data_IF_592674628292
#
_entry.id   IF_592674628292
#
_cell.length_a   1.000
_cell.length_b   1.000
_cell.length_c   1.000
_cell.angle_alpha   90.00
_cell.angle_beta   90.00
_cell.angle_gamma   90.00
#
_symmetry.space_group_name_H-M   'P 1'
#
loop_
_entity.id
_entity.type
_entity.pdbx_description
1 polymer ?
#
# COMPACT_ATOMS: atom_id res chain seq x y z
N UNK A 1 6.05 39.64 25.22
CA UNK A 1 5.57 37.65 25.89
C UNK A 1 5.89 37.19 24.27
N UNK A 2 6.84 36.33 24.36
CA UNK A 2 6.68 35.48 22.94
C UNK A 2 5.72 33.96 23.15
N UNK A 3 4.87 33.88 22.57
CA UNK A 3 4.09 32.34 22.22
C UNK A 3 4.63 31.85 20.94
N UNK A 4 5.26 30.97 20.99
CA UNK A 4 5.76 29.94 20.54
C UNK A 4 4.77 28.74 19.75
N UNK A 5 4.06 29.18 18.84
CA UNK A 5 3.13 28.03 18.33
C UNK A 5 4.00 26.94 18.81
N UNK A 6 3.14 25.69 19.62
CA UNK A 6 3.83 24.56 20.05
C UNK A 6 3.38 23.68 18.84
N UNK A 7 4.28 23.44 17.97
CA UNK A 7 4.40 22.18 16.74
C UNK A 7 3.70 20.71 17.10
N UNK A 8 2.71 20.40 17.11
CA UNK A 8 2.15 19.39 17.48
C UNK A 8 3.07 18.10 16.30
N UNK A 9 3.95 17.28 17.22
CA UNK A 9 5.10 16.43 16.70
C UNK A 9 4.15 15.02 16.51
N UNK A 10 3.05 14.69 16.83
CA UNK A 10 2.30 13.28 16.92
C UNK A 10 1.74 12.92 15.85
N UNK A 11 2.29 13.13 14.43
CA UNK A 11 1.68 12.04 13.28
C UNK A 11 2.67 11.21 13.20
N UNK A 12 2.97 10.63 13.92
CA UNK A 12 3.98 9.14 13.72
C UNK A 12 2.66 7.85 14.16
N UNK A 13 1.99 7.31 13.14
CA UNK A 13 1.42 5.64 13.62
C UNK A 13 2.64 4.84 13.77
N UNK A 14 3.08 5.01 15.26
CA UNK A 14 3.71 3.65 15.68
C UNK A 14 2.80 2.65 15.21
N UNK A 15 2.91 1.81 14.06
CA UNK A 15 3.08 0.35 14.33
C UNK A 15 3.68 -0.42 14.96
N UNK A 16 3.89 -0.78 16.50
CA UNK A 16 4.71 -1.69 16.98
C UNK A 16 4.47 -2.93 16.84
N UNK A 17 5.38 -3.59 16.34
CA UNK A 17 5.70 -5.49 15.99
C UNK A 17 4.92 -6.12 17.49
N UNK A 18 4.71 -7.29 17.47
CA UNK A 18 4.87 -8.05 18.14
C UNK A 18 4.71 -9.72 17.94
N UNK A 19 5.94 -9.84 17.77
CA UNK A 19 6.59 -11.17 16.99
C UNK A 19 6.46 -12.91 18.44
N UNK A 20 6.72 -13.44 17.81
CA UNK A 20 7.20 -14.65 18.86
C UNK A 20 5.71 -15.38 18.97
N UNK A 21 6.08 -16.86 18.36
CA UNK A 21 6.77 -18.02 19.17
C UNK A 21 7.02 -19.70 18.16
N UNK A 22 8.05 -19.86 17.80
CA UNK A 22 8.05 -21.02 17.34
C UNK A 22 7.88 -22.23 17.94
N UNK A 23 7.05 -23.34 17.05
CA UNK A 23 6.55 -24.44 18.24
C UNK A 23 7.11 -25.60 16.80
N UNK A 24 8.38 -26.25 17.08
CA UNK A 24 8.28 -27.88 16.68
C UNK A 24 7.85 -28.52 17.04
N UNK A 25 7.02 -29.32 15.70
CA UNK A 25 6.99 -31.04 16.34
C UNK A 25 7.53 -31.81 15.18
N UNK A 26 8.76 -33.05 15.76
CA UNK A 26 9.13 -33.78 14.85
C UNK A 26 7.85 -35.12 14.03
N UNK A 27 8.32 -35.44 12.60
CA UNK A 27 7.62 -35.92 11.63
C UNK A 27 7.82 -37.63 12.21
N UNK A 28 7.23 -38.58 12.66
CA UNK A 28 7.67 -40.00 12.35
C UNK A 28 7.59 -41.07 11.45
N UNK A 29 8.27 -41.30 10.43
CA UNK A 29 8.26 -41.59 9.57
C UNK A 29 7.53 -42.87 9.64
N UNK A 30 6.18 -43.15 8.90
CA UNK A 30 5.38 -44.51 9.05
C UNK A 30 5.83 -45.19 7.19
N UNK A 31 6.69 -46.35 7.05
CA UNK A 31 6.60 -46.94 6.28
C UNK A 31 5.29 -47.45 5.80
N UNK A 32 4.79 -46.92 4.45
CA UNK A 32 3.74 -47.56 3.71
C UNK A 32 4.02 -48.15 2.22
N UNK A 33 3.42 -49.33 2.42
CA UNK A 33 3.77 -50.34 1.29
C UNK A 33 3.57 -49.63 -0.14
N UNK A 34 4.35 -49.85 -1.30
CA UNK A 34 4.45 -49.25 -2.14
C UNK A 34 3.15 -49.68 -3.18
N UNK A 35 2.53 -50.30 -3.11
CA UNK A 35 1.69 -50.92 -4.38
C UNK A 35 0.12 -50.13 -3.37
N UNK A 36 0.29 -49.62 -2.35
CA UNK A 36 -0.53 -48.63 -2.37
C UNK A 36 -0.46 -47.13 -2.61
N UNK A 37 1.06 -47.17 -2.83
CA UNK A 37 2.12 -45.68 -3.21
C UNK A 37 1.32 -45.51 -4.92
N UNK A 38 1.25 -46.94 -5.74
CA UNK A 38 1.13 -47.24 -7.12
C UNK A 38 -0.27 -46.29 -7.39
N UNK A 39 -1.26 -47.23 -6.47
CA UNK A 39 -2.86 -46.70 -7.21
C UNK A 39 -2.97 -45.08 -6.76
N UNK A 40 -2.62 -44.53 -5.44
CA UNK A 40 -2.51 -43.31 -5.11
C UNK A 40 -2.02 -42.55 -5.84
N UNK A 41 -1.08 -42.69 -7.22
CA UNK A 41 -0.42 -41.88 -7.67
C UNK A 41 -1.18 -41.27 -8.99
N UNK A 42 -1.63 -42.79 -9.69
CA UNK A 42 -3.36 -42.74 -10.74
C UNK A 42 -3.82 -41.82 -10.73
N UNK A 43 -4.40 -41.48 -9.60
CA UNK A 43 -6.12 -40.36 -9.07
C UNK A 43 -4.54 -38.77 -9.15
N UNK A 44 -4.67 -38.62 -10.56
CA UNK A 44 -4.24 -37.27 -10.80
C UNK A 44 -5.97 -36.46 -10.58
N UNK A 45 -5.61 -36.08 -9.14
CA UNK A 45 -7.16 -34.62 -8.86
C UNK A 45 -6.67 -33.66 -9.75
N UNK A 46 -7.92 -34.10 -10.84
CA UNK A 46 -7.52 -32.94 -11.76
C UNK A 46 -8.29 -31.89 -11.26
N UNK A 47 -6.99 -30.79 -10.53
CA UNK A 47 -7.36 -28.94 -10.10
C UNK A 47 -7.52 -27.85 -11.36
N UNK A 48 -7.83 -27.10 -11.33
CA UNK A 48 -8.08 -25.97 -11.93
C UNK A 48 -6.55 -25.68 -11.89
N UNK A 49 -5.74 -24.97 -12.95
CA UNK A 49 -4.38 -25.01 -13.20
C UNK A 49 -4.38 -23.10 -13.11
N UNK A 50 -5.66 -22.50 -13.46
CA UNK A 50 -5.89 -20.95 -13.96
C UNK A 50 -6.56 -20.44 -12.76
N UNK A 51 -6.71 -19.22 -12.22
CA UNK A 51 -7.92 -18.43 -11.95
C UNK A 51 -7.43 -16.90 -12.68
N UNK A 52 -8.84 -16.58 -12.55
CA UNK A 52 -9.10 -15.04 -12.88
C UNK A 52 -9.74 -14.49 -11.39
N UNK A 53 -9.20 -12.86 -11.02
CA UNK A 53 -9.69 -12.40 -9.49
C UNK A 53 -10.14 -11.22 -9.65
N UNK A 54 -10.83 -10.19 -8.82
CA UNK A 54 -11.36 -9.25 -8.53
C UNK A 54 -10.67 -9.18 -7.16
N UNK A 55 -10.33 -8.20 -6.33
CA UNK A 55 -9.93 -8.07 -4.80
C UNK A 55 -11.97 -6.90 -4.65
N UNK A 56 -12.70 -7.08 -3.81
CA UNK A 56 -13.73 -6.63 -3.70
C UNK A 56 -13.01 -5.70 -2.66
N UNK A 57 -12.56 -6.03 -1.49
CA UNK A 57 -12.42 -4.95 -0.15
C UNK A 57 -11.11 -3.70 -0.80
N UNK A 58 -10.70 -3.55 -2.31
CA UNK A 58 -10.11 -2.76 -2.70
C UNK A 58 -11.29 -1.76 -3.25
N UNK A 59 -12.28 -2.07 -3.29
CA UNK A 59 -13.57 -1.30 -3.93
C UNK A 59 -14.11 -0.53 -3.19
N UNK A 60 -13.98 -0.43 -1.73
CA UNK A 60 -14.30 0.03 -0.51
C UNK A 60 -13.68 1.75 -0.42
N UNK A 61 -12.26 1.37 -1.27
CA UNK A 61 -11.45 2.88 -1.37
C UNK A 61 -11.25 3.07 -2.71
N UNK A 62 -12.44 2.99 -3.67
CA UNK A 62 -12.26 3.39 -4.93
C UNK A 62 -10.95 2.75 -5.95
N UNK A 63 -10.54 1.47 -5.58
CA UNK A 63 -9.55 1.07 -6.04
C UNK A 63 -9.99 -0.18 -6.80
N UNK A 64 -9.72 -0.57 -8.20
CA UNK A 64 -9.81 -1.53 -8.78
C UNK A 64 -8.52 -2.65 -8.91
N UNK A 65 -8.75 -3.47 -8.62
CA UNK A 65 -7.65 -4.50 -8.67
C UNK A 65 -8.74 -5.96 -8.86
N UNK A 66 -7.32 -6.29 -10.16
CA UNK A 66 -7.65 -7.78 -10.89
C UNK A 66 -6.50 -8.90 -10.53
N UNK A 67 -6.15 -9.81 -10.80
CA UNK A 67 -5.23 -10.67 -10.28
C UNK A 67 -5.45 -11.86 -11.84
N UNK A 68 -4.32 -12.37 -12.25
CA UNK A 68 -4.28 -13.92 -13.25
C UNK A 68 -3.64 -14.68 -12.20
N UNK A 69 -4.06 -16.00 -11.82
CA UNK A 69 -3.08 -16.58 -11.78
C UNK A 69 -3.14 -18.00 -11.79
N UNK A 70 -1.59 -18.77 -12.28
CA UNK A 70 -0.97 -19.51 -13.00
C UNK A 70 -0.57 -20.48 -11.81
N UNK A 71 -1.23 -21.80 -11.44
CA UNK A 71 -0.21 -22.87 -10.86
C UNK A 71 0.83 -23.17 -11.77
N UNK A 72 2.35 -23.10 -11.54
CA UNK A 72 3.06 -23.84 -11.72
C UNK A 72 3.36 -25.61 -11.32
N UNK A 73 3.07 -25.76 -10.17
CA UNK A 73 3.36 -27.06 -9.61
C UNK A 73 1.91 -27.59 -8.65
N UNK A 74 2.50 -28.50 -8.18
CA UNK A 74 1.37 -29.01 -7.58
C UNK A 74 1.01 -28.12 -6.48
N UNK A 75 1.77 -27.18 -5.44
CA UNK A 75 1.82 -26.11 -4.42
C UNK A 75 2.34 -24.55 -4.64
N UNK A 76 2.68 -24.69 -5.88
CA UNK A 76 3.36 -23.51 -6.11
C UNK A 76 2.20 -22.63 -7.57
N UNK A 77 2.21 -21.47 -7.29
CA UNK A 77 1.66 -20.72 -8.38
C UNK A 77 2.11 -18.76 -8.35
N UNK A 78 2.19 -18.70 -9.68
CA UNK A 78 2.49 -17.39 -9.89
C UNK A 78 1.25 -16.29 -10.13
N UNK A 79 0.87 -15.46 -9.85
CA UNK A 79 -0.03 -14.37 -9.92
C UNK A 79 0.35 -13.05 -10.30
N UNK A 80 -0.09 -12.24 -11.40
CA UNK A 80 -0.15 -11.26 -11.79
C UNK A 80 -0.73 -10.56 -11.77
N UNK A 81 -0.91 -8.86 -11.05
CA UNK A 81 -1.97 -8.29 -10.33
C UNK A 81 -1.77 -6.84 -10.88
N UNK A 82 -2.90 -6.15 -11.50
CA UNK A 82 -2.82 -4.84 -11.79
C UNK A 82 -4.05 -3.99 -10.77
N UNK A 83 -3.11 -2.79 -10.41
CA UNK A 83 -4.12 -2.12 -9.60
C UNK A 83 -4.47 -0.71 -10.53
N UNK A 84 -5.56 0.13 -10.52
CA UNK A 84 -6.01 1.14 -11.01
C UNK A 84 -6.70 1.83 -9.67
N UNK A 85 -6.69 3.20 -9.15
CA UNK A 85 -6.98 3.96 -8.78
C UNK A 85 -7.60 5.35 -9.45
N UNK A 86 -9.04 5.42 -9.82
CA UNK A 86 -9.19 6.81 -10.04
C UNK A 86 -8.66 7.77 -9.39
N UNK A 87 -8.75 9.28 -9.90
CA UNK A 87 -8.60 10.34 -9.49
C UNK A 87 -9.31 10.53 -8.32
N UNK A 88 -9.42 10.07 -6.97
CA UNK A 88 -10.05 10.12 -5.81
C UNK A 88 -9.63 11.33 -4.79
N UNK A 89 -10.62 11.85 -4.10
CA UNK A 89 -10.55 12.79 -3.45
C UNK A 89 -10.78 12.05 -1.75
N UNK A 90 -9.67 11.91 -0.90
CA UNK A 90 -9.55 11.14 0.35
C UNK A 90 -10.97 11.05 1.23
N UNK A 91 -11.18 12.47 1.25
CA UNK A 91 -12.34 12.73 2.33
C UNK A 91 -13.19 12.22 1.89
N UNK A 92 -13.63 12.14 0.52
CA UNK A 92 -15.07 11.79 0.20
C UNK A 92 -15.25 10.17 0.15
N UNK A 93 -13.91 9.18 0.60
CA UNK A 93 -14.05 7.99 0.97
C UNK A 93 -14.78 7.54 2.25
N UNK A 94 -16.10 7.04 1.72
CA UNK A 94 -17.00 6.75 3.47
C UNK A 94 -15.95 6.09 4.53
N UNK A 95 -14.92 4.73 3.98
CA UNK A 95 -14.17 4.62 5.21
C UNK A 95 -13.18 6.12 6.11
N UNK A 96 -12.78 6.80 5.65
CA UNK A 96 -12.14 8.12 6.06
C UNK A 96 -13.00 8.68 6.80
N UNK A 97 -14.35 8.76 6.06
CA UNK A 97 -15.80 10.35 7.18
C UNK A 97 -15.75 8.90 7.84
N UNK A 98 -16.02 7.92 7.98
CA UNK A 98 -16.19 6.88 9.12
C UNK A 98 -15.03 6.87 10.62
N UNK A 99 -13.97 7.25 10.22
CA UNK A 99 -12.34 7.43 10.82
C UNK A 99 -12.38 8.88 11.06
N UNK A 100 -12.76 9.38 10.67
CA UNK A 100 -13.29 10.88 11.39
C UNK A 100 -13.76 11.37 12.14
N UNK A 101 -15.37 10.65 11.78
CA UNK A 101 -16.43 11.01 12.60
C UNK A 101 -15.90 9.88 14.21
N UNK A 102 -14.88 8.86 14.08
CA UNK A 102 -14.94 8.74 15.53
C UNK A 102 -12.88 9.17 16.25
N UNK A 103 -12.22 9.79 15.98
CA UNK A 103 -11.18 10.31 15.77
C UNK A 103 -11.15 12.18 16.07
N UNK A 104 -11.78 12.00 17.65
CA UNK A 104 -12.15 13.62 18.22
C UNK A 104 -11.42 14.46 17.88
N UNK A 105 -10.25 14.35 17.74
CA UNK A 105 -9.00 14.83 18.01
C UNK A 105 -8.15 15.23 16.15
N UNK A 106 -8.58 16.52 15.86
CA UNK A 106 -7.72 16.46 14.15
C UNK A 106 -8.69 17.06 13.21
N UNK A 107 -9.43 17.92 13.64
CA UNK A 107 -10.31 18.97 12.65
C UNK A 107 -9.42 19.43 11.32
N UNK A 108 -7.76 19.91 11.69
CA UNK A 108 -6.57 20.08 11.03
C UNK A 108 -6.18 18.70 9.94
N UNK A 109 -6.04 17.87 10.67
CA UNK A 109 -6.03 16.49 9.93
C UNK A 109 -6.82 16.24 8.90
N UNK A 110 -7.81 15.87 8.89
CA UNK A 110 -9.51 15.71 8.65
C UNK A 110 -9.26 16.58 7.33
N UNK A 111 -9.33 18.29 7.50
CA UNK A 111 -9.59 19.20 6.67
C UNK A 111 -8.10 19.19 5.58
N UNK A 112 -6.96 18.35 6.13
CA UNK A 112 -5.62 18.22 5.25
C UNK A 112 -6.37 16.78 4.19
N UNK A 113 -6.61 15.73 4.77
CA UNK A 113 -7.28 14.58 4.29
C UNK A 113 -8.23 14.88 3.00
N UNK A 114 -9.07 16.14 3.67
CA UNK A 114 -10.48 16.63 1.85
C UNK A 114 -10.08 17.62 1.25
N UNK A 115 -8.31 18.15 1.27
CA UNK A 115 -7.81 18.78 0.39
C UNK A 115 -6.80 17.59 -0.36
N UNK A 116 -6.61 16.60 -0.26
CA UNK A 116 -5.90 15.29 -1.17
C UNK A 116 -6.59 14.74 -1.98
N UNK A 117 -6.27 14.82 -2.92
CA UNK A 117 -6.75 14.27 -4.03
C UNK A 117 -5.51 12.82 -4.66
N UNK A 118 -5.88 11.64 -5.00
CA UNK A 118 -4.71 10.87 -5.19
C UNK A 118 -5.62 9.57 -6.56
N UNK A 119 -4.44 9.76 -7.46
CA UNK A 119 -4.81 8.56 -8.20
C UNK A 119 -3.47 7.95 -8.34
N UNK A 120 -3.60 6.49 -8.76
CA UNK A 120 -2.59 5.49 -9.33
C UNK A 120 -2.40 4.19 -10.00
N UNK A 121 -1.37 3.59 -10.17
CA UNK A 121 -1.21 2.49 -10.85
C UNK A 121 -0.73 1.45 -9.77
N UNK A 122 -0.76 -0.08 -9.64
CA UNK A 122 0.12 -0.77 -9.09
C UNK A 122 0.17 -2.09 -10.17
N UNK A 123 1.26 -2.79 -10.40
CA UNK A 123 1.44 -3.55 -10.77
C UNK A 123 2.20 -4.73 -9.72
N UNK A 124 1.56 -6.34 -9.40
CA UNK A 124 2.25 -6.91 -8.82
C UNK A 124 2.50 -8.37 -9.22
N UNK A 125 3.52 -8.62 -9.29
CA UNK A 125 4.16 -10.35 -9.18
C UNK A 125 4.13 -10.88 -7.55
N UNK A 126 3.74 -12.09 -8.38
CA UNK A 126 3.39 -12.90 -6.34
C UNK A 126 3.84 -14.69 -6.86
N UNK A 127 4.79 -14.50 -6.39
CA UNK A 127 4.88 -16.12 -6.03
C UNK A 127 4.32 -17.08 -4.76
N UNK A 128 3.54 -18.09 -4.98
CA UNK A 128 2.73 -18.08 -3.96
C UNK A 128 2.63 -19.83 -3.43
N UNK A 129 3.11 -19.96 -2.50
CA UNK A 129 3.73 -21.27 -2.00
C UNK A 129 2.64 -21.55 -0.75
N UNK A 130 1.61 -22.95 -1.36
CA UNK A 130 0.40 -23.46 -0.58
C UNK A 130 0.71 -24.48 0.23
N UNK A 131 0.31 -24.37 1.84
CA UNK A 131 0.39 -25.45 2.36
C UNK A 131 -0.89 -26.53 2.56
N UNK A 132 -0.23 -27.19 3.63
CA UNK A 132 -1.64 -28.39 4.31
C UNK A 132 -1.59 -29.91 3.00
N UNK A 133 -2.42 -30.28 2.89
CA UNK A 133 -2.47 -31.67 2.33
C UNK A 133 -3.20 -31.68 0.95
N UNK A 134 -4.09 -30.74 0.76
CA UNK A 134 -5.16 -30.55 -0.63
C UNK A 134 -3.85 -29.87 -1.82
N UNK A 135 -3.56 -30.48 -2.92
CA UNK A 135 -3.34 -30.04 -3.93
C UNK A 135 -4.21 -28.55 -5.36
N UNK A 136 -3.32 -27.75 -5.26
CA UNK A 136 -3.84 -27.23 -6.51
C UNK A 136 -3.83 -25.68 -5.44
N UNK A 137 -3.64 -24.59 -5.82
CA UNK A 137 -3.95 -23.40 -5.79
C UNK A 137 -5.10 -23.58 -4.73
N UNK A 138 -4.66 -23.92 -3.42
CA UNK A 138 -6.04 -23.72 -2.41
C UNK A 138 -4.91 -23.92 -1.03
N UNK A 139 -5.63 -23.04 0.05
CA UNK A 139 -4.90 -23.90 1.39
C UNK A 139 -4.60 -22.96 1.93
N UNK A 140 -3.71 -22.56 2.74
CA UNK A 140 -2.94 -21.14 3.71
C UNK A 140 -1.65 -21.36 2.22
N UNK A 141 -1.29 -20.07 2.34
CA UNK A 141 0.01 -19.46 1.51
C UNK A 141 0.79 -18.77 2.07
N UNK A 142 1.85 -18.97 1.95
CA UNK A 142 2.64 -17.81 1.36
C UNK A 142 3.07 -17.56 0.54
N UNK A 143 3.28 -15.49 0.43
CA UNK A 143 3.97 -15.40 -1.26
C UNK A 143 5.06 -14.32 -1.11
N UNK A 144 6.03 -14.57 -2.06
CA UNK A 144 6.97 -13.61 -1.79
C UNK A 144 6.08 -12.72 -3.51
N UNK A 145 6.45 -11.52 -3.07
CA UNK A 145 5.83 -10.50 -4.19
C UNK A 145 6.67 -9.11 -4.01
N UNK A 146 6.72 -8.90 -5.33
CA UNK A 146 7.64 -7.61 -6.10
C UNK A 146 6.10 -6.70 -6.38
N UNK A 147 6.48 -5.56 -6.40
CA UNK A 147 5.03 -4.25 -6.61
C UNK A 147 6.46 -3.21 -7.13
N UNK A 148 5.74 -2.79 -8.46
CA UNK A 148 5.77 -1.69 -9.07
C UNK A 148 4.52 -0.54 -8.66
N UNK A 149 4.94 0.84 -8.54
CA UNK A 149 3.60 1.72 -8.17
C UNK A 149 3.56 2.87 -8.65
N UNK A 150 2.79 3.65 -9.24
CA UNK A 150 3.06 5.29 -9.64
C UNK A 150 1.42 5.56 -9.09
N UNK A 151 1.54 7.07 -8.09
CA UNK A 151 1.05 7.69 -7.86
C UNK A 151 1.14 8.92 -7.95
N UNK A 152 -0.20 9.90 -8.49
CA UNK A 152 0.25 11.15 -8.47
C UNK A 152 -0.79 11.66 -7.40
N UNK A 153 -0.43 12.79 -6.95
CA UNK A 153 -1.15 13.42 -5.54
C UNK A 153 -1.22 14.89 -5.77
N UNK A 154 -2.62 15.39 -5.70
CA UNK A 154 -2.80 16.88 -5.76
C UNK A 154 -2.90 17.35 -4.36
N UNK A 155 -2.06 18.52 -3.65
CA UNK A 155 -2.82 19.20 -2.58
C UNK A 155 -2.33 20.23 -2.31
N UNK A 156 -3.13 21.09 -1.89
CA UNK A 156 -3.58 22.65 -1.58
C UNK A 156 -2.64 22.84 -0.17
N UNK A 157 -1.79 23.25 -0.18
CA UNK A 157 -0.91 23.55 1.24
C UNK A 157 -1.37 24.82 1.49
N UNK A 158 -1.67 25.37 2.23
CA UNK A 158 -2.18 26.46 3.11
C UNK A 158 -0.70 27.33 3.59
N UNK A 159 -0.24 28.00 3.16
CA UNK A 159 0.77 28.81 4.32
C UNK A 159 0.70 30.17 4.40
N UNK A 160 1.39 30.26 5.38
CA UNK A 160 0.48 31.90 6.56
C UNK A 160 2.26 32.35 6.46
N UNK A 161 2.25 33.45 5.79
CA UNK A 161 3.04 34.33 6.07
C UNK A 161 3.13 35.24 7.31
N UNK A 162 4.48 35.81 7.68
CA UNK A 162 5.16 36.67 8.87
C UNK A 162 3.93 37.76 8.94
N UNK A 163 3.16 38.09 7.81
CA UNK A 163 2.41 38.95 8.22
C UNK A 163 0.96 38.97 8.01
N UNK A 164 0.80 37.51 8.72
CA UNK A 164 -0.55 36.82 8.57
C UNK A 164 -1.14 36.82 7.68
N UNK A 165 -0.85 36.45 6.51
CA UNK A 165 -1.87 36.37 5.07
C UNK A 165 -1.39 35.03 4.97
N UNK A 166 -2.56 34.25 4.54
CA UNK A 166 -2.57 32.38 3.99
C UNK A 166 -2.22 32.77 2.48
N UNK A 167 -1.37 31.99 2.00
CA UNK A 167 -1.05 31.74 0.55
C UNK A 167 -1.63 30.61 0.35
N UNK A 168 -1.97 30.05 -0.56
CA UNK A 168 -2.49 29.12 -1.40
C UNK A 168 -1.34 28.22 -2.32
N UNK A 169 -0.55 27.29 -1.98
CA UNK A 169 0.31 26.41 -3.00
C UNK A 169 -0.50 24.80 -3.04
N UNK A 170 -0.96 25.39 -4.35
CA UNK A 170 -1.00 23.75 -4.91
C UNK A 170 0.16 22.66 -5.79
N UNK A 171 0.36 22.42 -4.45
CA UNK A 171 1.37 21.07 -4.84
C UNK A 171 0.92 19.89 -5.61
N UNK A 172 1.70 19.34 -6.97
CA UNK A 172 1.10 18.91 -8.03
C UNK A 172 2.52 17.56 -7.45
N UNK A 173 2.50 16.26 -7.25
CA UNK A 173 3.60 15.32 -6.80
C UNK A 173 3.56 14.06 -7.73
N UNK A 174 4.11 13.78 -9.11
CA UNK A 174 3.99 12.46 -9.18
C UNK A 174 5.33 11.72 -8.63
N UNK A 175 4.62 10.42 -8.23
CA UNK A 175 5.91 9.34 -7.32
C UNK A 175 5.91 7.90 -7.50
N UNK A 176 7.11 7.39 -7.99
CA UNK A 176 6.83 5.97 -8.67
C UNK A 176 7.66 5.24 -7.51
N UNK A 177 6.97 4.22 -7.23
CA UNK A 177 7.78 3.11 -6.11
C UNK A 177 7.92 1.57 -6.27
N UNK A 178 9.19 0.95 -6.27
CA UNK A 178 9.15 -0.69 -6.57
C UNK A 178 9.70 -1.05 -5.31
N UNK A 179 9.05 -2.46 -4.79
CA UNK A 179 9.60 -2.89 -3.73
C UNK A 179 9.30 -4.58 -3.99
N UNK A 180 9.58 -5.41 -2.76
CA UNK A 180 9.68 -6.45 -2.63
C UNK A 180 9.22 -6.75 -1.09
N UNK A 181 7.98 -7.95 -1.10
CA UNK A 181 7.74 -8.42 0.23
C UNK A 181 7.30 -9.68 0.40
N UNK A 182 6.46 -9.43 1.60
CA UNK A 182 6.20 -10.98 2.06
C UNK A 182 4.18 -10.86 2.16
N UNK A 183 3.60 -11.95 1.86
CA UNK A 183 2.27 -11.50 1.90
C UNK A 183 1.61 -13.33 2.87
N UNK A 184 0.88 -13.51 3.63
CA UNK A 184 0.03 -14.72 4.22
C UNK A 184 -1.33 -14.38 4.03
N UNK A 185 -2.02 -15.48 3.58
CA UNK A 185 -2.96 -15.82 3.21
C UNK A 185 -3.80 -17.02 3.03
N UNK A 186 -5.06 -17.57 2.66
CA UNK A 186 -5.38 -18.52 2.39
C UNK A 186 -6.69 -18.38 1.76
N UNK A 187 -6.45 -19.54 0.61
CA UNK A 187 -7.24 -19.32 -0.66
C UNK A 187 -8.09 -20.94 -0.57
N UNK A 188 -9.46 -20.55 -1.01
CA UNK A 188 -10.66 -21.34 -1.25
C UNK A 188 -10.98 -21.87 -2.33
N UNK A 189 -11.17 -23.03 -2.55
CA UNK A 189 -11.63 -23.62 -4.24
C UNK A 189 -12.93 -24.47 -3.99
N UNK A 190 -14.44 -23.53 -4.01
CA UNK A 190 -15.38 -24.11 -3.99
C UNK A 190 -15.71 -24.29 -4.95
N UNK A 191 -16.82 -25.58 -5.36
CA UNK A 191 -16.89 -26.56 -6.28
C UNK A 191 -16.16 -26.49 -7.82
N UNK A 192 -15.20 -26.64 -6.95
CA UNK A 192 -13.99 -26.87 -8.11
C UNK A 192 -13.57 -25.76 -9.06
N UNK A 193 -14.50 -24.63 -9.17
CA UNK A 193 -14.62 -23.27 -10.07
C UNK A 193 -14.51 -21.82 -9.06
N UNK A 194 -15.37 -21.61 -8.28
CA UNK A 194 -15.07 -20.29 -7.38
C UNK A 194 -14.12 -20.31 -6.26
N UNK A 195 -13.29 -19.51 -6.51
CA UNK A 195 -12.00 -19.08 -6.01
C UNK A 195 -12.39 -18.22 -4.77
N UNK A 196 -12.06 -18.16 -3.66
CA UNK A 196 -12.30 -16.94 -2.65
C UNK A 196 -10.94 -16.93 -1.92
N UNK A 197 -9.89 -15.95 -1.94
CA UNK A 197 -8.95 -15.56 -1.85
C UNK A 197 -8.80 -14.13 -1.07
N UNK A 198 -8.31 -14.91 0.76
CA UNK A 198 -8.05 -13.69 1.64
C UNK A 198 -6.50 -13.55 2.42
N UNK A 199 -6.14 -12.88 2.57
CA UNK A 199 -5.02 -12.60 2.60
C UNK A 199 -4.78 -11.46 4.14
N UNK A 200 -4.48 -11.86 5.03
CA UNK A 200 -4.24 -11.19 6.70
C UNK A 200 -3.39 -9.94 6.32
N UNK A 201 -2.28 -10.16 6.30
CA UNK A 201 -0.80 -9.02 6.09
C UNK A 201 0.19 -9.63 5.03
N UNK A 202 0.71 -8.29 4.86
CA UNK A 202 1.57 -8.32 3.89
C UNK A 202 2.38 -7.42 4.05
N UNK A 203 3.84 -7.05 4.03
CA UNK A 203 4.63 -5.80 3.97
C UNK A 203 5.56 -6.30 2.82
N UNK A 204 5.89 -4.39 2.45
CA UNK A 204 7.35 -4.11 1.34
C UNK A 204 7.76 -3.51 1.92
N UNK A 205 9.06 -3.48 1.21
CA UNK A 205 10.20 -2.62 1.36
C UNK A 205 10.63 -2.36 -0.30
N UNK A 206 11.27 -1.53 -0.20
CA UNK A 206 11.85 -1.01 -1.58
C UNK A 206 12.30 0.75 -1.89
N UNK A 207 12.47 1.40 -2.62
CA UNK A 207 13.22 2.19 -3.27
C UNK A 207 11.34 3.16 -3.83
N UNK A 208 11.53 4.60 -3.63
CA UNK A 208 10.19 5.41 -3.74
C UNK A 208 10.95 6.75 -3.95
N UNK A 209 10.86 7.59 -5.17
CA UNK A 209 11.48 8.19 -5.96
C UNK A 209 10.10 9.04 -6.67
N UNK A 210 10.26 10.54 -6.52
CA UNK A 210 9.48 11.54 -7.75
C UNK A 210 9.55 13.18 -7.43
N UNK A 211 8.66 13.50 -8.02
CA UNK A 211 8.74 14.93 -8.14
C UNK A 211 7.55 15.68 -7.51
N UNK A 212 7.90 17.21 -7.13
CA UNK A 212 6.25 17.75 -7.00
C UNK A 212 7.23 19.02 -7.26
N UNK A 213 5.52 19.65 -7.80
CA UNK A 213 5.64 21.11 -8.13
C UNK A 213 4.23 22.17 -7.59
N UNK A 214 4.53 22.85 -7.59
CA UNK A 214 3.99 24.20 -7.24
C UNK A 214 3.72 25.12 -8.27
N UNK A 215 3.11 25.79 -9.29
CA UNK A 215 3.14 26.95 -9.57
C UNK A 215 2.06 28.27 -9.38
N UNK A 216 2.65 28.84 -8.13
CA UNK A 216 1.91 29.91 -7.52
C UNK A 216 2.72 31.32 -7.24
N UNK A 217 2.10 32.46 -7.33
CA UNK A 217 2.65 33.85 -7.34
C UNK A 217 3.13 34.10 -6.00
N UNK A 218 4.59 33.74 -5.48
CA UNK A 218 5.34 33.79 -4.44
C UNK A 218 6.08 34.84 -4.68
N UNK A 219 5.96 35.99 -4.97
CA UNK A 219 6.56 37.49 -5.04
C UNK A 219 6.18 38.36 -4.02
N UNK A 220 5.13 37.83 -3.20
CA UNK A 220 4.84 39.47 -2.29
C UNK A 220 5.75 38.24 -0.97
N UNK A 221 6.17 36.97 -0.76
CA UNK A 221 6.95 36.61 0.24
C UNK A 221 8.58 37.08 0.86
N UNK A 222 8.62 37.57 1.63
CA UNK A 222 9.99 37.70 1.84
C UNK A 222 11.02 36.84 1.63
N UNK A 223 12.32 36.50 1.76
CA UNK A 223 12.78 35.73 1.80
C UNK A 223 13.63 34.80 3.06
N UNK A 224 12.81 35.21 4.49
CA UNK A 224 12.76 34.83 5.18
C UNK A 224 11.41 33.54 4.94
N UNK A 225 10.19 34.08 4.94
CA UNK A 225 8.99 33.16 4.67
C UNK A 225 8.79 32.46 3.61
N UNK A 226 10.04 33.07 2.54
CA UNK A 226 10.48 31.53 1.54
C UNK A 226 10.94 30.65 2.26
N UNK A 227 12.14 30.49 2.86
CA UNK A 227 13.00 30.55 3.58
C UNK A 227 11.75 29.16 4.83
N UNK A 228 11.36 29.78 4.95
CA UNK A 228 9.99 29.06 6.05
C UNK A 228 8.69 28.35 5.77
N UNK A 229 8.36 28.74 4.40
CA UNK A 229 8.18 27.35 3.60
C UNK A 229 8.47 25.96 2.70
N UNK A 230 10.14 26.70 2.56
CA UNK A 230 10.58 25.48 1.93
C UNK A 230 10.67 24.20 3.61
N UNK A 231 11.10 25.00 4.62
CA UNK A 231 11.07 24.40 5.98
C UNK A 231 9.78 23.43 5.97
N UNK A 232 8.94 24.41 6.32
CA UNK A 232 7.47 23.42 6.27
C UNK A 232 7.39 22.10 5.27
N UNK A 233 7.80 22.40 3.70
CA UNK A 233 7.44 21.60 3.04
C UNK A 233 8.37 20.77 3.19
N UNK A 234 9.94 20.86 3.40
CA UNK A 234 10.69 19.58 3.51
C UNK A 234 10.35 18.65 4.88
N UNK A 235 9.51 19.23 5.64
CA UNK A 235 8.83 18.59 7.08
C UNK A 235 7.82 17.76 7.04
N UNK A 236 6.68 17.80 6.12
CA UNK A 236 5.93 16.80 5.32
C UNK A 236 6.27 15.03 5.44
N UNK A 237 7.27 15.36 4.30
CA UNK A 237 8.02 13.95 4.22
C UNK A 237 9.54 13.93 5.09
N UNK A 238 9.33 14.52 6.40
CA UNK A 238 10.67 13.74 7.26
C UNK A 238 10.03 12.82 8.45
N UNK A 239 10.69 11.62 8.59
CA UNK A 239 10.48 10.90 9.62
C UNK A 239 11.81 10.45 10.46
N UNK A 240 12.01 10.79 11.98
CA UNK A 240 13.31 10.98 12.34
C UNK A 240 14.19 12.30 12.01
N UNK A 241 15.03 11.75 12.17
CA UNK A 241 15.96 12.78 11.36
C UNK A 241 16.52 12.54 9.82
N UNK A 242 15.51 11.90 8.95
CA UNK A 242 15.72 11.48 7.41
C UNK A 242 14.52 12.36 6.64
N UNK A 243 15.01 13.29 6.10
CA UNK A 243 13.66 14.23 4.97
C UNK A 243 14.09 13.50 3.43
N UNK A 244 12.59 13.65 3.31
CA UNK A 244 12.62 12.39 2.13
C UNK A 244 12.13 13.82 0.73
N UNK A 245 11.52 14.80 1.36
CA UNK A 245 11.10 15.83 0.26
C UNK A 245 12.55 16.81 0.52
N UNK A 246 13.44 17.61 -0.68
CA UNK A 246 14.23 18.02 -0.55
C UNK A 246 13.19 19.83 -1.70
N UNK A 247 12.84 20.43 -1.29
CA UNK A 247 12.54 21.39 -2.06
C UNK A 247 12.87 22.63 -2.19
N UNK A 248 12.43 23.48 -3.32
CA UNK A 248 13.08 24.92 -4.00
C UNK A 248 11.97 25.98 -3.74
N UNK A 249 12.42 26.76 -3.07
CA UNK A 249 10.85 27.99 -3.27
C UNK A 249 11.56 28.84 -3.74
N UNK A 250 10.52 29.80 -4.79
CA UNK A 250 10.15 30.36 -5.63
C UNK A 250 9.76 31.74 -6.19
N UNK A 251 9.73 32.89 -6.50
CA UNK A 251 8.69 33.57 -6.83
C UNK A 251 7.99 33.05 -7.20
N UNK A 252 7.86 32.09 -8.25
CA UNK A 252 7.00 31.35 -9.48
C UNK A 252 6.13 30.22 -8.77
N UNK A 253 6.85 29.68 -7.46
CA UNK A 253 6.01 28.73 -6.88
C UNK A 253 7.24 27.51 -6.34
N UNK A 254 7.40 26.50 -6.49
CA UNK A 254 7.81 24.93 -5.72
C UNK A 254 8.32 24.34 -6.32
N UNK A 255 9.27 23.89 -6.32
CA UNK A 255 9.53 22.45 -7.17
C UNK A 255 10.84 21.49 -6.07
N UNK A 256 10.43 20.61 -6.52
CA UNK A 256 10.95 19.28 -4.86
C UNK A 256 11.04 18.18 -5.50
N UNK A 257 12.22 17.21 -4.76
CA UNK A 257 12.97 16.52 -5.31
C UNK A 257 12.09 14.75 -4.03
N UNK A 258 11.83 13.97 -4.64
CA UNK A 258 11.14 13.27 -3.31
C UNK A 258 12.17 11.71 -3.39
N UNK A 259 12.59 11.20 -2.59
CA UNK A 259 14.08 10.63 -2.45
C UNK A 259 13.58 9.25 -0.91
N UNK A 260 13.03 8.56 -1.18
CA UNK A 260 12.74 7.43 -0.02
C UNK A 260 12.12 6.36 -0.02
N UNK A 261 11.97 5.46 1.18
CA UNK A 261 11.73 3.91 1.15
C UNK A 261 10.13 3.94 0.83
N UNK A 262 9.93 2.79 0.00
CA UNK A 262 8.47 2.49 -0.58
C UNK A 262 8.56 1.34 0.49
N UNK A 263 7.60 1.76 1.57
CA UNK A 263 7.70 0.85 2.78
C UNK A 263 6.12 0.67 2.59
N UNK A 264 5.07 0.15 2.99
CA UNK A 264 4.04 -0.50 3.04
C UNK A 264 3.39 -1.35 3.43
N UNK A 265 2.37 -1.75 3.95
CA UNK A 265 1.72 -2.30 4.60
C UNK A 265 0.24 -3.42 3.79
N UNK A 266 0.32 -4.35 3.15
CA UNK A 266 -1.52 -4.66 2.91
C UNK A 266 -1.60 -5.37 3.86
N UNK A 267 -3.33 -4.65 4.24
CA UNK A 267 -3.61 -5.50 5.38
C UNK A 267 -4.61 -6.41 4.15
N UNK A 268 -5.79 -6.42 5.66
CA UNK A 268 -7.05 -7.43 4.94
C UNK A 268 -7.35 -7.24 4.10
N UNK A 269 -7.26 -8.32 2.64
CA UNK A 269 -7.96 -8.31 1.60
C UNK A 269 -8.69 -9.45 0.86
N UNK A 270 -10.06 -9.19 0.45
CA UNK A 270 -10.66 -10.27 -0.04
C UNK A 270 -10.94 -10.14 -1.54
N UNK A 271 -10.52 -11.87 -2.15
CA UNK A 271 -11.15 -11.41 -3.79
C UNK A 271 -11.60 -12.96 -3.92
N UNK A 272 -12.34 -12.38 -4.76
CA UNK A 272 -13.15 -13.36 -5.74
C UNK A 272 -12.89 -13.83 -6.93
N UNK A 273 -12.91 -14.90 -7.56
CA UNK A 273 -12.65 -15.44 -8.73
C UNK A 273 -13.05 -16.87 -9.30
N UNK A 274 -13.28 -16.71 -10.67
CA UNK A 274 -12.95 -17.65 -11.36
C UNK A 274 -11.57 -19.15 -11.45
N UNK A 275 -11.56 -20.10 -10.98
CA UNK A 275 -10.73 -21.29 -11.76
C UNK A 275 -11.09 -22.17 -12.84
N UNK A 276 -9.92 -22.35 -13.49
CA UNK A 276 -10.41 -23.54 -15.38
C UNK A 276 -8.86 -23.65 -15.54
#
# INVERSE_FOLDING_TARGET
MKTNPTYNRNLICTFSVMGTLLGGTAALAQQTDSTELMKKNNQRSEYPKNNVKINLSSLAINNYSFYVERLLSRKVSFSAGYRNMPSTNLGELSIIKKISDKINEGEELIAGINRMRVDGKAYTGEFRFYGGKKQGARGMYLALYGRYATFNHDYNYRFTNSSNNVLSVPLKSKVKGYGGGLMIGKQWLIAKRVNLDFYWLGGHYGKLSGTTNAVADLSSLSQQDQRNLKDELDNILTVGDKTFLNSTVSNKGVTGNINGPFAGLRGLGFSVGIAF
#
